data_IF_367708165596
#
_entry.id   IF_367708165596
#
_cell.length_a   1.000
_cell.length_b   1.000
_cell.length_c   1.000
_cell.angle_alpha   90.00
_cell.angle_beta   90.00
_cell.angle_gamma   90.00
#
_symmetry.space_group_name_H-M   'P 1'
#
loop_
_entity.id
_entity.type
_entity.pdbx_description
1 polymer ?
#
# COMPACT_ATOMS: atom_id res chain seq x y z
N UNK A 1 -4.76 -23.56 27.26
CA UNK A 1 -3.80 -22.74 26.88
C UNK A 1 -2.98 -22.73 28.11
N UNK A 2 -1.71 -22.83 27.77
CA UNK A 2 -0.48 -21.78 28.74
C UNK A 2 -0.51 -20.56 29.46
N UNK A 3 -0.56 -20.36 30.60
CA UNK A 3 -0.08 -18.82 30.58
C UNK A 3 1.13 -18.66 31.75
N UNK A 4 1.99 -18.23 31.31
CA UNK A 4 3.30 -17.52 32.02
C UNK A 4 3.13 -16.30 32.47
N UNK A 5 2.95 -16.32 34.12
CA UNK A 5 2.42 -15.37 35.26
C UNK A 5 3.99 -14.71 35.37
N UNK A 6 5.00 -14.79 35.01
CA UNK A 6 5.95 -14.61 35.56
C UNK A 6 6.22 -12.92 34.38
N UNK A 7 6.89 -12.20 35.64
CA UNK A 7 7.27 -10.54 34.72
C UNK A 7 8.88 -10.46 34.71
N UNK A 8 9.71 -11.70 34.27
CA UNK A 8 10.75 -12.09 34.29
C UNK A 8 10.38 -12.67 32.78
N UNK A 9 11.78 -12.52 31.59
CA UNK A 9 11.97 -12.74 30.40
C UNK A 9 11.66 -14.62 30.69
N UNK A 10 11.05 -15.25 29.60
CA UNK A 10 10.61 -16.21 29.20
C UNK A 10 11.10 -16.92 28.08
N UNK A 11 11.67 -17.99 27.73
CA UNK A 11 12.57 -17.85 26.33
C UNK A 11 11.77 -19.07 25.97
N UNK A 12 11.21 -18.92 24.86
CA UNK A 12 10.68 -20.04 24.29
C UNK A 12 11.60 -20.33 22.54
N UNK A 13 12.37 -21.24 22.79
CA UNK A 13 13.59 -21.48 21.82
C UNK A 13 15.02 -20.54 21.73
N UNK A 14 15.96 -20.79 21.46
CA UNK A 14 17.06 -19.89 21.21
C UNK A 14 17.72 -20.62 19.58
N UNK A 15 17.38 -20.85 19.25
CA UNK A 15 17.55 -21.75 17.66
C UNK A 15 16.60 -21.59 16.66
N UNK A 16 17.00 -21.03 15.28
CA UNK A 16 16.07 -20.47 14.01
C UNK A 16 15.23 -22.40 13.65
N UNK A 17 15.75 -23.43 14.90
CA UNK A 17 15.36 -24.72 13.93
C UNK A 17 14.33 -25.13 15.25
N UNK A 18 14.77 -24.60 16.02
CA UNK A 18 13.77 -25.23 17.49
C UNK A 18 12.11 -24.90 17.03
N UNK A 19 11.52 -25.79 18.11
CA UNK A 19 10.06 -26.03 17.86
C UNK A 19 9.40 -25.87 19.05
N UNK A 20 8.20 -24.83 19.66
CA UNK A 20 7.24 -24.67 20.71
C UNK A 20 5.95 -24.87 20.23
N UNK A 21 5.69 -26.06 20.87
CA UNK A 21 4.31 -26.78 20.59
C UNK A 21 3.34 -26.29 21.58
N UNK A 22 1.85 -25.41 21.70
CA UNK A 22 0.80 -25.25 22.25
C UNK A 22 -0.03 -25.51 22.00
N UNK A 23 -0.81 -27.01 22.26
CA UNK A 23 -2.24 -27.27 21.60
C UNK A 23 -3.23 -26.24 22.41
N UNK A 24 -3.16 -25.84 23.08
CA UNK A 24 -4.68 -24.98 23.76
C UNK A 24 -4.43 -23.54 23.62
N UNK A 25 -3.50 -22.92 23.08
CA UNK A 25 -2.71 -21.25 23.26
C UNK A 25 -1.45 -21.18 24.22
N UNK A 26 -1.15 -19.99 23.85
CA UNK A 26 0.21 -20.05 25.02
C UNK A 26 -0.72 -18.13 24.99
N UNK A 27 -0.23 -17.23 26.54
CA UNK A 27 0.11 -15.99 27.09
C UNK A 27 1.17 -15.47 27.81
N UNK A 28 2.03 -14.46 27.30
CA UNK A 28 3.22 -14.23 28.30
C UNK A 28 3.17 -12.68 28.33
N UNK A 29 1.87 -12.24 29.07
CA UNK A 29 1.91 -10.79 28.82
C UNK A 29 2.14 -9.65 30.47
N UNK A 30 2.66 -10.34 30.91
CA UNK A 30 3.36 -9.54 32.63
C UNK A 30 5.10 -9.65 32.46
N UNK A 31 5.55 -9.79 31.28
CA UNK A 31 6.76 -9.70 30.96
C UNK A 31 7.14 -9.77 29.43
N UNK A 32 8.59 -9.62 29.44
CA UNK A 32 9.26 -10.10 27.73
C UNK A 32 9.24 -11.03 27.31
N UNK A 33 9.06 -11.65 26.01
CA UNK A 33 9.31 -12.71 25.37
C UNK A 33 10.18 -13.02 24.40
N UNK A 34 11.21 -13.71 25.18
CA UNK A 34 12.69 -14.30 24.16
C UNK A 34 11.71 -15.33 22.66
N UNK A 35 11.80 -15.04 21.60
CA UNK A 35 11.25 -15.96 20.93
C UNK A 35 12.37 -16.29 19.72
N UNK A 36 12.53 -17.44 19.12
CA UNK A 36 13.43 -18.01 18.45
C UNK A 36 12.70 -19.28 17.41
N UNK A 37 13.05 -19.88 16.35
CA UNK A 37 12.14 -20.82 15.85
C UNK A 37 10.86 -20.51 15.59
N UNK A 38 10.37 -21.85 15.85
CA UNK A 38 8.63 -21.90 15.50
C UNK A 38 7.66 -21.61 16.65
N UNK A 39 6.68 -21.10 17.22
CA UNK A 39 6.04 -21.47 18.02
C UNK A 39 4.62 -21.74 17.48
N UNK A 40 3.99 -22.62 17.47
CA UNK A 40 2.94 -22.77 17.04
C UNK A 40 1.74 -23.62 17.92
N UNK A 41 0.72 -22.65 18.04
CA UNK A 41 -0.75 -23.31 18.36
C UNK A 41 -1.77 -23.76 17.36
N UNK A 42 -2.80 -24.44 18.39
CA UNK A 42 -3.77 -25.30 17.69
C UNK A 42 -5.10 -24.27 17.79
N UNK A 43 -5.20 -23.59 16.47
CA UNK A 43 -6.45 -22.52 16.39
C UNK A 43 -7.06 -21.90 17.57
N UNK A 44 -5.89 -21.73 18.30
CA UNK A 44 -5.57 -20.89 19.92
C UNK A 44 -4.83 -19.61 19.83
N UNK A 45 -5.18 -18.94 21.23
CA UNK A 45 -4.44 -17.53 20.64
C UNK A 45 -3.56 -17.71 21.10
N UNK A 46 -1.95 -16.90 20.81
CA UNK A 46 -0.67 -16.40 21.46
C UNK A 46 -0.49 -15.02 21.27
N UNK A 47 -0.26 -14.89 22.61
CA UNK A 47 -0.08 -14.01 23.20
C UNK A 47 0.98 -13.25 23.78
N UNK A 48 1.29 -12.32 23.34
CA UNK A 48 2.67 -11.73 24.51
C UNK A 48 2.78 -10.55 24.47
N UNK A 49 2.99 -9.64 25.53
CA UNK A 49 3.50 -8.15 25.64
C UNK A 49 4.66 -7.84 24.88
N UNK A 50 5.53 -7.55 25.31
CA UNK A 50 7.23 -7.42 24.26
C UNK A 50 7.64 -8.32 23.93
N UNK A 51 8.02 -8.65 22.98
CA UNK A 51 8.43 -9.70 22.01
C UNK A 51 10.15 -9.23 21.49
N UNK A 52 11.05 -10.30 22.10
CA UNK A 52 12.56 -9.83 21.23
C UNK A 52 12.95 -11.65 20.35
N UNK A 53 13.27 -11.45 19.64
CA UNK A 53 13.44 -12.11 18.28
C UNK A 53 14.79 -12.28 18.79
N UNK A 54 15.90 -13.64 19.18
CA UNK A 54 16.71 -14.21 19.16
C UNK A 54 17.32 -15.02 18.06
N UNK A 55 16.54 -15.66 17.35
CA UNK A 55 16.67 -15.49 15.78
C UNK A 55 15.03 -15.72 15.35
N UNK A 56 15.45 -15.99 13.78
CA UNK A 56 14.10 -16.14 12.62
C UNK A 56 13.53 -16.67 13.63
N UNK A 57 12.04 -15.86 13.38
CA UNK A 57 11.12 -16.83 14.28
C UNK A 57 9.66 -16.72 13.65
N UNK A 58 8.68 -18.32 13.65
CA UNK A 58 7.51 -18.23 13.27
C UNK A 58 6.88 -18.25 14.44
N UNK A 59 5.49 -17.40 14.12
CA UNK A 59 4.85 -17.78 15.34
C UNK A 59 3.34 -18.35 14.28
N UNK A 60 2.61 -19.59 14.67
CA UNK A 60 1.69 -19.99 13.96
C UNK A 60 0.56 -20.03 14.79
N UNK A 61 -0.77 -19.90 14.67
CA UNK A 61 -1.82 -20.45 15.64
C UNK A 61 -2.36 -21.57 14.28
N UNK A 62 -2.61 -21.44 13.28
CA UNK A 62 -3.52 -22.68 12.29
C UNK A 62 -2.90 -24.29 12.92
N UNK A 63 -4.11 -24.67 12.52
CA UNK A 63 -4.57 -25.90 12.33
C UNK A 63 -5.33 -26.20 11.83
N UNK A 64 -6.48 -25.36 11.63
CA UNK A 64 -7.72 -25.15 10.81
C UNK A 64 -7.73 -23.75 10.09
N UNK A 65 -8.66 -22.90 11.01
CA UNK A 65 -9.27 -21.93 10.90
C UNK A 65 -8.14 -20.45 11.59
N UNK A 66 -7.64 -20.83 12.35
CA UNK A 66 -6.62 -20.18 13.09
C UNK A 66 -7.28 -19.30 14.43
N UNK A 67 -6.24 -19.17 15.69
CA UNK A 67 -5.97 -18.33 16.57
C UNK A 67 -5.81 -16.72 16.47
N UNK A 68 -5.58 -15.94 17.17
CA UNK A 68 -5.20 -14.59 16.98
C UNK A 68 -3.50 -14.26 17.48
N UNK A 69 -2.52 -13.66 16.80
CA UNK A 69 -1.72 -13.01 17.25
C UNK A 69 -1.47 -11.85 18.20
N UNK A 70 -1.33 -11.79 19.34
CA UNK A 70 -1.08 -10.43 19.99
C UNK A 70 -0.02 -10.25 20.06
N UNK A 71 1.02 -9.05 19.91
CA UNK A 71 2.08 -8.33 20.32
C UNK A 71 1.63 -7.24 21.38
N UNK A 72 1.48 -7.23 22.20
CA UNK A 72 1.08 -6.28 23.03
C UNK A 72 2.19 -4.62 23.59
N UNK A 73 2.94 -4.95 23.07
CA UNK A 73 4.18 -4.15 23.14
C UNK A 73 5.09 -4.12 21.82
N UNK A 74 6.27 -3.35 21.89
CA UNK A 74 7.13 -3.71 20.98
C UNK A 74 8.24 -5.15 20.71
N UNK A 75 7.81 -5.47 19.31
CA UNK A 75 8.80 -6.43 18.82
C UNK A 75 10.35 -5.46 18.46
N UNK A 76 10.82 -6.74 18.70
CA UNK A 76 12.65 -6.16 18.96
C UNK A 76 12.89 -7.48 18.04
N UNK A 77 14.03 -7.42 17.05
CA UNK A 77 15.07 -8.37 16.70
C UNK A 77 16.15 -8.20 15.67
N UNK A 78 16.23 -6.81 15.83
CA UNK A 78 18.00 -6.53 14.97
C UNK A 78 18.37 -7.29 13.69
N UNK A 79 17.46 -7.31 12.74
CA UNK A 79 17.55 -8.06 11.68
C UNK A 79 17.06 -9.36 11.54
N UNK A 80 16.51 -10.11 12.49
CA UNK A 80 15.88 -11.63 12.42
C UNK A 80 14.42 -11.25 11.92
N UNK A 81 14.13 -11.71 11.14
CA UNK A 81 12.94 -12.50 10.36
C UNK A 81 11.59 -12.75 11.09
N UNK A 82 10.43 -12.20 11.09
CA UNK A 82 9.38 -12.81 11.52
C UNK A 82 8.38 -13.32 10.31
N UNK A 83 7.41 -14.15 11.10
CA UNK A 83 6.68 -15.26 10.25
C UNK A 83 5.60 -15.17 11.02
N UNK A 84 4.15 -14.96 10.68
CA UNK A 84 2.97 -14.96 11.26
C UNK A 84 2.40 -15.31 10.21
N UNK A 85 1.12 -16.72 11.31
CA UNK A 85 0.17 -17.02 10.55
C UNK A 85 -0.91 -16.99 11.46
N UNK A 86 -2.20 -16.52 11.05
CA UNK A 86 -2.95 -16.57 12.29
C UNK A 86 -4.71 -16.82 11.63
N UNK A 87 -4.42 -17.24 10.24
CA UNK A 87 -5.60 -17.95 9.46
C UNK A 87 -6.87 -16.90 8.91
N UNK A 88 -7.37 -17.50 8.53
CA UNK A 88 -8.39 -16.57 8.36
C UNK A 88 -9.99 -15.98 8.91
N UNK A 89 -9.43 -16.41 10.57
CA UNK A 89 -10.33 -16.49 11.51
C UNK A 89 -9.36 -15.27 12.39
N UNK A 90 -7.94 -15.96 12.94
CA UNK A 90 -7.21 -14.81 13.77
C UNK A 90 -6.94 -13.50 13.37
N UNK A 91 -6.58 -12.98 14.34
CA UNK A 91 -6.15 -11.28 13.73
C UNK A 91 -4.68 -11.48 14.68
N UNK A 92 -4.32 -10.56 13.59
CA UNK A 92 -2.64 -10.08 13.54
C UNK A 92 -2.56 -8.75 14.79
N UNK A 93 -2.20 -8.70 15.88
CA UNK A 93 -2.96 -7.26 16.72
C UNK A 93 -1.08 -6.92 16.78
N UNK A 94 -0.80 -5.61 16.70
CA UNK A 94 0.32 -5.10 17.29
C UNK A 94 0.23 -3.77 17.24
N UNK A 95 -0.45 -3.93 18.83
CA UNK A 95 -0.21 -2.85 20.04
C UNK A 95 0.60 -2.09 20.02
N UNK A 96 1.93 -2.49 19.72
CA UNK A 96 3.73 -1.55 19.64
C UNK A 96 3.85 -1.40 18.42
N UNK A 97 5.74 -1.18 18.58
CA UNK A 97 6.14 -0.97 17.39
C UNK A 97 6.60 -1.97 16.99
N UNK A 98 6.80 -2.20 15.70
CA UNK A 98 7.29 -3.80 14.97
C UNK A 98 9.17 -3.35 14.50
N UNK A 99 9.78 -3.43 15.14
CA UNK A 99 11.03 -3.24 14.95
C UNK A 99 11.41 -1.79 15.82
N UNK A 100 12.41 -1.10 15.35
CA UNK A 100 12.57 0.23 16.03
C UNK A 100 13.67 0.66 14.82
N UNK A 101 14.17 2.10 14.61
CA UNK A 101 15.05 2.69 13.88
C UNK A 101 16.30 2.40 13.82
N UNK A 102 16.66 2.34 14.82
CA UNK A 102 18.65 1.64 15.54
C UNK A 102 17.98 0.08 15.35
N UNK A 103 17.48 -0.60 15.11
CA UNK A 103 17.36 -2.07 15.52
C UNK A 103 16.03 -2.67 14.60
N UNK A 104 16.02 -2.99 13.07
CA UNK A 104 14.83 -2.80 12.17
C UNK A 104 14.80 -4.30 12.22
N UNK A 105 13.46 -4.97 12.21
CA UNK A 105 13.04 -6.65 11.85
C UNK A 105 14.06 -6.71 10.30
N UNK A 106 14.05 -8.72 10.45
CA UNK A 106 14.33 -8.47 9.17
C UNK A 106 13.00 -8.51 7.94
N UNK A 107 13.10 -9.44 7.47
CA UNK A 107 11.74 -9.56 6.86
C UNK A 107 10.71 -9.79 7.65
N UNK A 108 9.70 -8.77 7.48
CA UNK A 108 8.60 -9.36 8.38
C UNK A 108 7.09 -10.10 7.28
N UNK A 109 7.17 -11.26 7.54
CA UNK A 109 5.79 -12.02 6.45
C UNK A 109 4.73 -12.40 7.37
N UNK A 110 3.28 -11.96 6.86
CA UNK A 110 1.93 -12.22 7.68
C UNK A 110 1.64 -13.09 6.24
N UNK A 111 1.72 -14.60 6.50
CA UNK A 111 1.04 -15.65 5.96
C UNK A 111 -0.48 -15.23 5.41
N UNK A 112 -1.22 -15.19 6.69
CA UNK A 112 -2.67 -15.30 6.83
C UNK A 112 -3.06 -14.37 8.02
N UNK A 113 -4.19 -13.86 7.93
CA UNK A 113 -4.40 -13.31 9.04
C UNK A 113 -6.42 -12.87 8.29
N UNK A 114 -6.52 -12.62 9.43
CA UNK A 114 -8.32 -11.89 9.43
C UNK A 114 -7.74 -10.32 9.50
N UNK A 115 -7.60 -9.95 10.26
CA UNK A 115 -7.07 -8.19 10.02
C UNK A 115 -5.90 -8.52 10.85
N UNK A 116 -5.30 -7.54 10.36
CA UNK A 116 -4.02 -7.05 10.59
C UNK A 116 -3.78 -5.50 11.43
N UNK A 117 -3.79 -5.18 12.66
CA UNK A 117 -4.34 -3.64 13.16
C UNK A 117 -3.61 -3.47 14.65
N UNK A 118 -4.27 -2.50 15.22
CA UNK A 118 -3.84 -2.19 16.41
C UNK A 118 -4.37 -2.55 17.98
N UNK A 119 -5.29 -3.15 17.59
CA UNK A 119 -6.50 -3.59 18.42
C UNK A 119 -6.93 -5.19 17.79
N UNK A 120 -7.32 -5.88 18.76
CA UNK A 120 -7.92 -7.53 18.23
C UNK A 120 -9.82 -7.15 18.44
N UNK A 121 -10.59 -6.29 17.72
CA UNK A 121 -11.39 -6.90 17.39
C UNK A 121 -11.78 -7.56 15.85
N UNK A 122 -13.15 -8.34 16.24
CA UNK A 122 -13.87 -8.82 14.85
C UNK A 122 -14.70 -7.67 13.95
N UNK A 123 -14.43 -7.75 12.87
CA UNK A 123 -14.67 -6.50 11.79
C UNK A 123 -13.97 -5.95 11.55
N UNK A 124 -14.21 -4.55 11.25
CA UNK A 124 -13.01 -3.44 10.62
C UNK A 124 -12.84 -2.81 12.24
N UNK A 125 -11.19 -2.67 12.18
CA UNK A 125 -9.96 -2.39 13.26
C UNK A 125 -10.40 -0.91 13.38
N UNK A 126 -10.01 -0.78 14.91
CA UNK A 126 -10.51 1.21 15.25
C UNK A 126 -9.51 1.78 15.41
N UNK A 127 -8.09 0.49 15.61
CA UNK A 127 -6.63 1.56 15.89
C UNK A 127 -5.94 1.03 14.77
N UNK A 128 -5.02 1.34 14.34
CA UNK A 128 -3.72 1.37 13.78
C UNK A 128 -2.61 0.34 14.18
N UNK A 129 -2.12 -0.68 13.21
CA UNK A 129 -0.87 -1.38 13.76
C UNK A 129 0.02 -0.16 14.02
N UNK A 130 1.37 -0.63 15.27
CA UNK A 130 2.10 0.12 15.58
C UNK A 130 3.05 0.50 14.64
N UNK A 131 3.97 1.49 14.60
CA UNK A 131 5.11 1.57 13.67
C UNK A 131 5.90 0.69 13.44
N UNK A 132 6.28 0.62 12.13
CA UNK A 132 7.33 -0.67 11.52
C UNK A 132 8.19 -0.49 10.98
N UNK A 133 9.27 -0.75 11.49
CA UNK A 133 10.79 -0.73 10.91
C UNK A 133 11.02 -2.41 10.92
N UNK A 134 11.27 -2.21 9.74
CA UNK A 134 11.63 -3.90 8.85
C UNK A 134 12.46 -3.67 7.24
N UNK A 135 13.11 -4.79 7.47
CA UNK A 135 13.77 -4.82 5.68
C UNK A 135 12.52 -5.02 4.53
N UNK A 136 11.37 -5.25 4.75
CA UNK A 136 10.36 -5.60 3.95
C UNK A 136 9.40 -6.14 4.71
N UNK A 137 7.49 -5.56 4.37
CA UNK A 137 6.57 -6.73 5.05
C UNK A 137 5.94 -6.75 3.35
N UNK A 138 5.48 -8.38 3.93
CA UNK A 138 4.70 -8.61 2.95
C UNK A 138 3.61 -9.89 3.43
N UNK A 139 2.11 -9.74 2.78
CA UNK A 139 0.91 -9.90 3.71
C UNK A 139 0.97 -11.08 2.39
N UNK A 140 0.73 -12.31 2.72
CA UNK A 140 0.22 -13.07 1.08
C UNK A 140 -1.44 -13.53 1.60
N UNK A 141 -1.75 -13.22 2.66
CA UNK A 141 -3.16 -13.31 2.66
C UNK A 141 -3.81 -12.43 3.48
N UNK A 142 -5.43 -12.10 3.30
CA UNK A 142 -6.05 -11.15 4.54
C UNK A 142 -7.44 -11.38 3.99
N UNK A 143 -8.28 -11.77 4.65
CA UNK A 143 -10.00 -11.94 4.64
C UNK A 143 -10.62 -10.59 5.51
N UNK A 144 -9.90 -9.81 6.27
CA UNK A 144 -9.80 -8.73 7.05
C UNK A 144 -9.08 -7.30 6.87
N UNK A 145 -9.27 -6.59 7.65
CA UNK A 145 -8.92 -5.39 7.17
C UNK A 145 -7.00 -5.55 7.78
N UNK A 146 -6.34 -4.58 6.88
CA UNK A 146 -5.10 -4.35 7.09
C UNK A 146 -5.21 -2.77 6.99
N UNK A 147 -4.73 -2.32 8.53
CA UNK A 147 -4.79 -0.78 9.17
C UNK A 147 -3.61 -0.99 9.73
N UNK A 148 -2.96 0.06 9.15
CA UNK A 148 -1.38 0.55 9.41
C UNK A 148 -0.86 1.81 9.73
N UNK A 149 -0.37 2.23 10.73
CA UNK A 149 0.14 3.28 10.81
C UNK A 149 1.76 3.43 9.85
N UNK A 150 2.78 4.33 10.22
CA UNK A 150 4.13 4.56 9.76
C UNK A 150 4.86 3.31 9.57
N UNK A 151 5.57 3.21 8.55
CA UNK A 151 5.89 1.82 7.78
C UNK A 151 7.27 2.19 7.47
N UNK A 152 8.60 2.11 8.04
CA UNK A 152 9.71 2.37 6.90
C UNK A 152 10.28 1.22 7.05
N UNK A 153 10.39 0.55 5.76
CA UNK A 153 11.17 -0.22 5.29
C UNK A 153 12.98 -0.03 4.31
N UNK A 154 13.48 -0.86 4.49
CA UNK A 154 15.04 -0.83 3.76
C UNK A 154 14.39 -1.54 2.18
N UNK A 155 13.31 -2.63 2.24
CA UNK A 155 13.53 -2.70 1.01
C UNK A 155 11.76 -2.80 0.18
N UNK A 156 10.97 -3.81 -0.35
CA UNK A 156 9.49 -3.77 -0.34
C UNK A 156 9.07 -3.77 0.57
N UNK A 157 7.22 -3.29 0.04
CA UNK A 157 5.90 -3.45 0.53
C UNK A 157 5.30 -4.11 -0.04
N UNK A 158 4.57 -5.50 0.13
CA UNK A 158 4.14 -5.79 -0.91
C UNK A 158 2.51 -6.74 -0.19
N UNK A 159 1.20 -5.97 -0.53
CA UNK A 159 0.22 -6.29 0.16
C UNK A 159 -0.88 -7.01 -0.42
N UNK A 160 -0.99 -8.05 -0.57
CA UNK A 160 -2.22 -9.13 -1.01
C UNK A 160 -2.98 -9.68 0.16
N UNK A 161 -4.31 -9.03 -0.19
CA UNK A 161 -5.64 -9.25 0.64
C UNK A 161 -6.63 -9.05 -0.63
N UNK A 162 -8.17 -10.01 0.18
CA UNK A 162 -9.19 -9.86 -0.25
C UNK A 162 -10.13 -9.56 0.54
N UNK A 163 -9.58 -8.04 0.98
CA UNK A 163 -10.15 -7.25 1.93
C UNK A 163 -9.68 -6.21 1.90
N UNK A 164 -10.12 -4.90 2.97
CA UNK A 164 -9.41 -3.33 2.92
C UNK A 164 -8.17 -3.20 3.14
N UNK A 165 -7.55 -2.24 2.52
CA UNK A 165 -6.04 -1.90 3.07
C UNK A 165 -6.34 -0.38 3.12
N UNK A 166 -5.90 -0.02 4.34
CA UNK A 166 -6.07 1.14 5.19
C UNK A 166 -4.88 2.04 5.73
N UNK A 167 -4.02 3.03 5.29
CA UNK A 167 -2.62 3.34 5.38
C UNK A 167 -2.78 4.77 6.40
N UNK A 168 -2.87 4.64 7.49
CA UNK A 168 -3.27 6.18 8.47
C UNK A 168 -1.75 6.64 8.76
N UNK A 169 -0.45 6.13 8.27
CA UNK A 169 0.47 6.57 8.26
C UNK A 169 1.97 7.00 7.44
N UNK A 170 2.80 7.77 7.39
CA UNK A 170 3.65 7.52 6.08
C UNK A 170 4.58 6.18 5.77
N UNK A 171 4.39 5.70 4.57
CA UNK A 171 5.02 4.42 3.70
C UNK A 171 6.02 4.75 3.14
N UNK A 172 7.33 4.43 3.14
CA UNK A 172 8.57 4.18 2.56
C UNK A 172 9.15 2.67 2.48
N UNK A 173 8.56 2.49 1.29
CA UNK A 173 9.17 1.16 0.60
C UNK A 173 10.33 1.73 -0.62
N UNK A 174 11.64 1.55 -0.12
CA UNK A 174 12.31 2.15 -1.49
C UNK A 174 12.34 1.07 -2.60
N UNK A 175 11.99 -0.21 -2.37
CA UNK A 175 12.04 -1.42 -3.49
C UNK A 175 11.17 -1.74 -3.91
N UNK A 176 9.70 -0.60 -3.74
CA UNK A 176 8.87 -1.28 -4.40
C UNK A 176 7.68 -1.14 -3.59
N UNK A 177 5.99 -1.14 -3.60
CA UNK A 177 5.05 -1.05 -3.06
C UNK A 177 3.83 -1.47 -4.04
N UNK A 178 3.35 -2.58 -3.33
CA UNK A 178 2.10 -3.45 -4.34
C UNK A 178 1.25 -3.59 -3.03
N UNK A 179 -0.21 -3.40 -3.81
CA UNK A 179 -1.47 -3.75 -2.97
C UNK A 179 -2.46 -4.09 -3.90
N UNK A 180 -3.04 -5.33 -3.51
CA UNK A 180 -4.17 -5.34 -3.83
C UNK A 180 -5.22 -5.78 -2.64
N UNK A 181 -6.56 -5.57 -3.00
CA UNK A 181 -7.82 -5.93 -1.78
C UNK A 181 -9.40 -5.71 -2.46
N UNK A 182 -10.18 -5.16 -1.75
CA UNK A 182 -11.13 -4.50 -1.75
C UNK A 182 -11.05 -3.52 -1.85
N UNK A 183 -10.98 -2.51 -1.25
CA UNK A 183 -10.40 -1.30 -0.96
C UNK A 183 -8.98 -0.63 -0.97
N UNK A 184 -8.56 0.62 -1.32
CA UNK A 184 -7.57 1.33 -0.69
C UNK A 184 -7.55 2.60 0.08
N UNK A 185 -7.48 2.64 1.28
CA UNK A 185 -7.08 4.11 1.47
C UNK A 185 -5.60 4.75 2.11
N UNK A 186 -4.78 5.53 1.30
CA UNK A 186 -3.62 6.05 2.01
C UNK A 186 -4.13 7.82 2.21
N UNK A 187 -5.23 8.03 3.04
CA UNK A 187 -5.68 9.39 2.94
C UNK A 187 -5.06 9.72 4.50
N UNK A 188 -4.65 9.28 5.28
CA UNK A 188 -3.64 9.58 6.72
C UNK A 188 -2.24 10.00 5.84
N UNK A 189 -1.73 9.43 5.36
CA UNK A 189 -0.04 9.59 4.39
C UNK A 189 0.65 9.35 3.18
N UNK A 190 1.40 9.81 3.09
CA UNK A 190 2.12 9.78 2.01
C UNK A 190 2.56 8.47 1.54
N UNK A 191 2.62 7.78 0.48
CA UNK A 191 3.23 6.10 0.41
C UNK A 191 4.81 6.72 -1.05
N UNK A 192 5.85 6.36 -0.76
CA UNK A 192 6.95 6.65 -1.17
C UNK A 192 8.00 5.72 -1.85
N UNK A 193 8.60 5.39 -3.27
CA UNK A 193 9.16 4.42 -3.69
C UNK A 193 10.11 5.17 -4.24
N UNK A 194 11.69 4.76 -4.68
CA UNK A 194 12.51 5.10 -4.98
C UNK A 194 13.18 4.59 -6.12
N UNK A 195 12.62 4.58 -7.08
CA UNK A 195 12.80 4.67 -8.39
C UNK A 195 11.88 2.49 -8.92
N UNK A 196 11.00 2.62 -7.83
CA UNK A 196 10.54 1.32 -7.92
C UNK A 196 9.45 1.21 -8.61
N UNK A 197 8.16 0.46 -8.76
CA UNK A 197 7.02 0.42 -9.06
C UNK A 197 6.21 0.88 -7.74
N UNK A 198 5.21 1.77 -7.80
CA UNK A 198 4.10 1.99 -7.09
C UNK A 198 2.48 1.40 -7.50
N UNK A 199 2.27 0.08 -7.10
CA UNK A 199 0.81 -0.50 -7.58
C UNK A 199 0.36 -0.78 -6.71
N UNK A 200 -1.31 -0.27 -6.73
CA UNK A 200 -2.49 -0.32 -6.13
C UNK A 200 -3.44 -0.97 -7.44
N UNK A 201 -3.65 -2.38 -6.74
CA UNK A 201 -4.72 -2.59 -7.84
C UNK A 201 -6.20 -3.08 -7.04
N UNK A 202 -7.47 -2.68 -6.86
CA UNK A 202 -8.56 -3.17 -6.16
C UNK A 202 -9.86 -3.76 -7.16
N UNK A 203 -10.16 -4.17 -6.37
CA UNK A 203 -11.42 -4.74 -6.80
C UNK A 203 -12.45 -4.40 -6.44
N UNK A 204 -12.26 -2.87 -5.21
CA UNK A 204 -13.35 -1.63 -4.88
C UNK A 204 -13.01 -0.54 -4.89
N UNK A 205 -13.44 -0.12 -3.87
CA UNK A 205 -12.97 1.73 -3.96
C UNK A 205 -11.41 2.01 -3.55
N UNK A 206 -10.63 2.92 -4.53
CA UNK A 206 -9.46 3.43 -4.26
C UNK A 206 -9.62 4.81 -4.10
N UNK A 207 -9.00 4.95 -2.66
CA UNK A 207 -8.96 6.64 -2.65
C UNK A 207 -7.41 6.69 -2.67
N UNK A 208 -6.89 7.33 -2.95
CA UNK A 208 -5.78 8.10 -3.11
C UNK A 208 -5.58 9.31 -2.12
N UNK A 209 -5.52 9.76 -1.26
CA UNK A 209 -5.58 10.81 -0.27
C UNK A 209 -4.64 11.59 -0.25
N UNK A 210 -3.57 10.59 0.20
CA UNK A 210 -2.25 11.66 0.33
C UNK A 210 -1.02 11.56 -0.91
N UNK A 211 -0.35 12.10 -0.36
CA UNK A 211 0.62 11.79 -2.16
C UNK A 211 1.61 10.37 -2.09
N UNK A 212 1.55 10.13 -3.65
CA UNK A 212 2.29 8.90 -4.15
C UNK A 212 3.75 9.55 -4.64
N UNK A 213 4.63 9.12 -4.53
CA UNK A 213 5.79 9.66 -5.21
C UNK A 213 6.88 7.94 -5.68
N UNK A 214 6.95 8.07 -7.09
CA UNK A 214 7.67 6.91 -7.30
C UNK A 214 9.28 6.95 -7.41
N UNK A 215 9.50 8.34 -7.58
CA UNK A 215 10.94 8.50 -8.37
C UNK A 215 11.10 7.86 -10.25
N UNK A 216 12.29 7.48 -10.23
CA UNK A 216 11.86 6.92 -11.65
C UNK A 216 10.96 5.66 -12.18
N UNK A 217 10.17 5.28 -10.68
CA UNK A 217 9.18 4.15 -10.62
C UNK A 217 8.46 4.13 -11.72
N UNK A 218 7.48 3.51 -11.95
CA UNK A 218 6.14 3.25 -12.50
C UNK A 218 5.04 3.90 -11.08
N UNK A 219 3.85 4.64 -11.08
CA UNK A 219 2.25 4.36 -10.63
C UNK A 219 1.59 3.91 -11.02
N UNK A 220 0.70 2.92 -11.04
CA UNK A 220 -0.48 2.66 -11.45
C UNK A 220 -1.88 2.34 -10.33
N UNK A 221 -2.70 2.99 -10.56
CA UNK A 221 -3.67 3.18 -9.72
C UNK A 221 -4.88 2.84 -10.73
N UNK A 222 -5.29 1.59 -9.93
CA UNK A 222 -6.52 0.15 -10.49
C UNK A 222 -7.64 0.22 -9.39
N UNK A 223 -9.06 0.36 -10.44
CA UNK A 223 -10.08 0.29 -9.40
C UNK A 223 -10.90 -0.85 -11.00
N UNK A 224 -10.70 -2.36 -10.54
CA UNK A 224 -11.30 -3.50 -10.64
C UNK A 224 -12.73 -3.63 -10.88
N UNK A 225 -13.34 -2.77 -10.03
CA UNK A 225 -15.05 -2.94 -9.53
C UNK A 225 -15.36 -1.93 -10.48
N UNK A 226 -16.76 -2.46 -10.68
CA UNK A 226 -17.70 -1.21 -11.89
C UNK A 226 -18.65 -0.83 -11.26
N UNK A 227 -18.90 -0.63 -9.64
CA UNK A 227 -19.20 -0.38 -8.59
C UNK A 227 -19.12 0.87 -7.85
N UNK A 228 -17.47 1.19 -7.97
CA UNK A 228 -17.12 1.79 -7.12
C UNK A 228 -15.31 2.53 -7.67
N UNK A 229 -15.26 3.59 -7.65
CA UNK A 229 -14.87 5.00 -7.97
C UNK A 229 -13.31 4.76 -8.07
N UNK A 230 -12.30 5.23 -8.39
CA UNK A 230 -10.67 5.87 -8.41
C UNK A 230 -10.81 7.28 -7.68
N UNK A 231 -10.48 7.51 -6.43
CA UNK A 231 -10.31 9.32 -6.24
C UNK A 231 -9.11 9.63 -5.98
N UNK A 232 -8.25 10.45 -6.87
CA UNK A 232 -7.27 11.21 -6.65
C UNK A 232 -7.02 12.33 -5.59
N UNK A 233 -7.28 12.45 -4.95
CA UNK A 233 -6.75 13.59 -3.69
C UNK A 233 -5.51 14.08 -3.24
N UNK A 234 -4.97 12.76 -3.16
CA UNK A 234 -3.13 13.33 -2.89
C UNK A 234 -2.16 13.67 -4.67
N UNK A 235 -1.22 14.72 -4.53
CA UNK A 235 -0.84 14.27 -5.33
C UNK A 235 -0.20 13.24 -6.23
N UNK A 236 0.00 13.04 -7.63
CA UNK A 236 1.25 11.65 -7.98
C UNK A 236 2.38 12.10 -8.87
N UNK A 237 3.29 11.35 -8.47
CA UNK A 237 4.88 11.97 -8.90
C UNK A 237 5.69 10.92 -9.27
N UNK A 238 6.26 11.35 -10.48
CA UNK A 238 7.16 10.07 -10.83
C UNK A 238 8.32 11.38 -11.74
N UNK A 239 9.47 10.47 -11.95
CA UNK A 239 10.16 11.15 -13.10
C UNK A 239 10.41 10.27 -14.45
N UNK A 240 10.84 9.46 -14.90
CA UNK A 240 10.59 8.37 -16.27
C UNK A 240 10.01 7.70 -15.75
N UNK A 241 8.62 7.10 -14.81
CA UNK A 241 7.86 6.33 -14.79
C UNK A 241 6.76 6.90 -15.39
N UNK A 242 5.84 5.96 -15.72
CA UNK A 242 4.61 6.40 -16.19
C UNK A 242 3.56 6.15 -15.10
N UNK A 243 2.25 7.16 -15.20
CA UNK A 243 1.21 6.85 -13.98
C UNK A 243 0.12 6.78 -15.04
N UNK A 244 -0.49 5.60 -14.44
CA UNK A 244 -1.86 5.06 -15.09
C UNK A 244 -2.60 5.06 -13.98
N UNK A 245 -3.81 5.76 -14.55
CA UNK A 245 -4.77 5.80 -13.48
C UNK A 245 -6.41 4.87 -14.15
N UNK A 246 -6.78 4.34 -13.55
CA UNK A 246 -7.71 3.00 -14.40
C UNK A 246 -8.74 3.13 -13.55
N UNK A 247 -10.17 2.88 -13.60
CA UNK A 247 -11.07 2.55 -13.08
C UNK A 247 -11.77 1.85 -14.51
N UNK A 248 -12.87 0.68 -13.93
CA UNK A 248 -14.03 0.23 -14.48
C UNK A 248 -15.30 0.90 -13.99
N UNK A 249 -15.20 1.83 -13.18
CA UNK A 249 -16.51 3.34 -12.77
C UNK A 249 -15.72 4.22 -12.70
N UNK A 250 -16.53 5.36 -12.42
CA UNK A 250 -15.32 6.74 -12.78
C UNK A 250 -14.03 6.94 -11.93
N UNK A 251 -13.47 7.99 -12.42
CA UNK A 251 -12.04 8.39 -12.09
C UNK A 251 -12.42 9.54 -11.41
N UNK A 252 -11.92 10.34 -10.19
CA UNK A 252 -12.20 11.87 -10.14
C UNK A 252 -10.60 12.13 -9.50
N UNK A 253 -9.97 13.39 -10.25
CA UNK A 253 -8.73 13.48 -10.00
C UNK A 253 -9.08 15.20 -9.47
N UNK A 254 -8.53 15.25 -8.46
CA UNK A 254 -8.51 16.70 -7.19
C UNK A 254 -7.33 17.34 -7.27
N UNK A 255 -6.04 16.87 -7.12
CA UNK A 255 -5.03 17.19 -7.58
C UNK A 255 -3.92 17.01 -8.20
N UNK A 256 -2.46 17.46 -8.27
CA UNK A 256 -1.50 17.32 -9.38
C UNK A 256 -1.17 15.96 -9.95
N UNK A 257 -1.33 15.85 -11.21
CA UNK A 257 -0.35 14.70 -11.56
C UNK A 257 0.81 14.84 -12.12
N UNK A 258 2.33 14.76 -11.90
CA UNK A 258 3.00 15.04 -12.69
C UNK A 258 4.07 14.08 -13.01
N UNK A 259 4.77 13.67 -14.17
CA UNK A 259 5.46 12.33 -14.64
C UNK A 259 6.06 13.36 -15.60
N UNK A 260 7.93 13.67 -15.02
CA UNK A 260 8.83 14.48 -15.67
C UNK A 260 8.96 13.64 -17.12
N UNK A 261 8.86 12.71 -17.76
CA UNK A 261 9.01 11.89 -18.97
C UNK A 261 8.73 11.10 -19.34
N UNK A 262 8.07 10.62 -18.10
CA UNK A 262 7.12 8.84 -17.85
C UNK A 262 5.44 10.07 -18.57
N UNK A 263 4.66 8.45 -19.07
CA UNK A 263 3.36 9.07 -20.00
C UNK A 263 2.43 9.63 -18.66
N UNK A 264 1.53 9.87 -18.86
CA UNK A 264 0.05 10.08 -18.10
C UNK A 264 -1.12 9.04 -19.10
N UNK A 265 -1.73 8.71 -18.44
CA UNK A 265 -3.10 7.58 -18.43
C UNK A 265 -3.78 7.81 -17.91
N UNK A 266 -5.47 8.15 -18.21
CA UNK A 266 -6.37 8.24 -17.41
C UNK A 266 -7.68 7.31 -18.31
N UNK A 267 -8.10 6.31 -17.51
CA UNK A 267 -9.00 5.91 -18.26
C UNK A 267 -10.44 5.04 -17.30
N UNK A 268 -11.46 5.63 -17.87
CA UNK A 268 -12.62 5.17 -16.75
C UNK A 268 -13.64 4.55 -17.65
N UNK A 269 -14.12 3.59 -17.10
CA UNK A 269 -15.64 3.10 -17.91
C UNK A 269 -16.94 3.87 -17.65
N UNK A 270 -16.41 4.62 -16.46
CA UNK A 270 -17.79 5.98 -15.81
C UNK A 270 -17.46 7.32 -16.41
N UNK A 271 -17.68 8.21 -15.70
CA UNK A 271 -16.56 9.77 -16.10
C UNK A 271 -15.55 9.84 -15.32
N UNK A 272 -14.98 10.09 -16.35
CA UNK A 272 -13.56 11.07 -15.92
C UNK A 272 -13.57 12.30 -15.47
N UNK A 273 -13.16 12.74 -13.98
CA UNK A 273 -13.52 14.34 -14.12
C UNK A 273 -12.46 14.93 -12.94
N UNK A 274 -11.78 15.49 -13.79
CA UNK A 274 -10.68 16.58 -13.09
C UNK A 274 -11.23 18.20 -12.98
N UNK A 275 -10.78 18.32 -11.17
CA UNK A 275 -10.96 19.68 -11.05
C UNK A 275 -9.84 20.44 -11.54
N UNK A 276 -10.66 21.76 -11.32
CA UNK A 276 -9.41 22.95 -11.60
C UNK A 276 -8.34 23.11 -10.70
N UNK A 277 -7.97 22.07 -9.96
CA UNK A 277 -6.35 21.76 -9.40
C UNK A 277 -5.96 20.52 -9.82
N UNK A 278 -6.58 19.63 -10.69
CA UNK A 278 -6.29 18.32 -11.23
C UNK A 278 -5.03 19.04 -12.10
N UNK A 279 -4.59 19.55 -12.51
CA UNK A 279 -3.54 19.95 -13.26
C UNK A 279 -2.17 18.66 -13.51
N UNK A 280 -2.13 18.65 -14.68
CA UNK A 280 -1.54 17.44 -15.46
C UNK A 280 0.20 17.88 -16.25
N UNK A 281 1.25 17.49 -15.50
CA UNK A 281 2.23 18.03 -16.00
C UNK A 281 3.40 17.11 -16.78
N UNK A 282 3.84 17.06 -17.74
CA UNK A 282 5.08 16.14 -18.66
C UNK A 282 6.10 16.87 -19.17
N UNK A 283 7.22 16.80 -19.58
CA UNK A 283 8.21 17.34 -19.75
C UNK A 283 7.64 16.85 -21.56
N UNK A 284 8.29 15.29 -21.88
CA UNK A 284 8.20 14.66 -22.34
C UNK A 284 6.98 13.57 -22.46
N UNK A 285 6.61 13.49 -21.55
CA UNK A 285 5.79 12.22 -21.48
C UNK A 285 4.38 12.43 -22.46
N UNK A 286 3.31 11.45 -22.78
CA UNK A 286 2.33 11.85 -23.66
C UNK A 286 1.14 12.07 -22.64
N UNK A 287 -0.09 13.03 -22.78
CA UNK A 287 -0.92 12.64 -21.63
C UNK A 287 -2.09 11.80 -22.38
N UNK A 288 -2.85 11.21 -22.14
CA UNK A 288 -4.12 10.23 -22.68
C UNK A 288 -5.14 10.08 -21.91
N UNK A 289 -6.70 10.37 -22.63
CA UNK A 289 -7.18 9.74 -22.06
C UNK A 289 -8.43 9.33 -22.91
N UNK A 290 -9.23 8.00 -22.30
CA UNK A 290 -9.99 7.06 -22.86
C UNK A 290 -9.21 6.77 -23.77
N UNK A 291 -7.90 5.95 -23.48
CA UNK A 291 -7.56 5.23 -24.41
C UNK A 291 -7.54 3.87 -24.70
N UNK A 292 -8.19 3.36 -23.81
CA UNK A 292 -8.54 1.76 -22.97
C UNK A 292 -10.20 1.53 -23.00
N UNK A 293 -10.79 3.03 -22.50
CA UNK A 293 -12.45 2.80 -21.99
C UNK A 293 -13.08 3.83 -22.31
N UNK A 294 -14.50 3.65 -22.55
CA UNK A 294 -15.23 4.64 -23.18
C UNK A 294 -15.85 5.99 -22.44
N UNK A 295 -15.22 5.81 -21.31
CA UNK A 295 -15.54 7.43 -20.09
C UNK A 295 -15.59 8.47 -20.76
N UNK A 296 -16.77 9.43 -20.78
CA UNK A 296 -16.50 10.57 -21.11
C UNK A 296 -15.47 11.71 -20.13
N UNK A 297 -14.56 12.53 -20.50
CA UNK A 297 -14.04 13.41 -19.97
C UNK A 297 -14.48 14.37 -19.50
N UNK A 298 -14.61 15.21 -18.44
CA UNK A 298 -15.16 16.38 -17.74
C UNK A 298 -13.66 17.21 -16.88
N UNK A 299 -13.57 18.09 -17.56
CA UNK A 299 -12.43 18.60 -17.02
C UNK A 299 -12.32 20.42 -16.65
N UNK A 300 -11.52 20.94 -16.34
CA UNK A 300 -11.24 22.19 -15.33
C UNK A 300 -9.60 22.38 -15.26
N UNK A 301 -8.94 21.19 -15.44
CA UNK A 301 -7.20 21.22 -14.65
C UNK A 301 -6.67 21.03 -16.40
N UNK A 302 -5.76 22.19 -15.72
CA UNK A 302 -4.60 22.38 -17.35
C UNK A 302 -3.76 21.28 -17.47
N UNK A 303 -3.27 21.31 -18.58
CA UNK A 303 -2.39 19.83 -19.17
C UNK A 303 -1.07 20.93 -19.88
N UNK A 304 0.19 20.69 -19.17
CA UNK A 304 1.19 21.07 -19.64
C UNK A 304 2.50 19.82 -20.49
N UNK A 305 3.13 20.03 -21.49
CA UNK A 305 4.17 19.26 -21.84
C UNK A 305 4.96 19.97 -22.51
N UNK A 306 6.58 19.28 -22.78
CA UNK A 306 7.57 19.98 -23.10
C UNK A 306 7.28 20.37 -24.82
N UNK A 307 6.34 19.33 -25.45
CA UNK A 307 6.45 19.46 -26.76
C UNK A 307 7.17 18.27 -27.76
N UNK A 308 7.21 17.96 -28.89
CA UNK A 308 7.35 17.43 -30.00
C UNK A 308 8.94 17.02 -29.92
N UNK A 309 9.18 15.50 -28.99
CA UNK A 309 10.18 14.83 -28.90
C UNK A 309 10.77 14.28 -30.34
N UNK A 310 12.05 14.22 -30.73
CA UNK A 310 12.58 13.01 -32.04
C UNK A 310 11.85 11.80 -32.21
N UNK A 311 11.53 10.99 -31.03
CA UNK A 311 10.31 9.92 -30.74
C UNK A 311 8.76 10.05 -31.02
N UNK A 312 8.52 11.14 -31.33
CA UNK A 312 6.67 11.70 -31.28
C UNK A 312 6.17 11.97 -29.94
N UNK A 313 7.12 11.84 -28.85
CA UNK A 313 6.37 12.11 -27.58
C UNK A 313 6.14 13.60 -27.18
N UNK A 314 5.28 13.87 -26.51
CA UNK A 314 4.53 15.03 -25.60
C UNK A 314 3.51 15.95 -26.27
N UNK A 315 2.77 14.59 -26.64
CA UNK A 315 1.29 14.78 -27.29
C UNK A 315 0.10 14.69 -26.21
N UNK A 316 -1.14 14.97 -26.28
CA UNK A 316 -2.11 15.37 -25.48
C UNK A 316 -3.36 14.75 -26.21
N UNK A 317 -3.76 13.55 -25.98
CA UNK A 317 -4.81 12.87 -26.43
C UNK A 317 -6.22 12.62 -25.74
N UNK A 318 -7.01 13.25 -26.36
CA UNK A 318 -8.75 12.76 -25.75
C UNK A 318 -9.47 11.76 -26.88
N UNK A 319 -8.92 11.01 -26.15
CA UNK A 319 -10.19 9.81 -27.22
C UNK A 319 -11.62 9.88 -27.36
N UNK A 320 -12.38 10.15 -26.30
CA UNK A 320 -13.67 10.26 -26.09
C UNK A 320 -13.87 11.91 -25.81
N UNK A 321 -15.18 11.70 -25.74
CA UNK A 321 -16.18 13.09 -25.51
C UNK A 321 -15.76 14.23 -24.46
N UNK A 322 -15.24 15.30 -24.28
CA UNK A 322 -14.81 16.01 -23.33
C UNK A 322 -16.17 17.21 -22.96
N UNK A 323 -15.86 17.55 -21.98
CA UNK A 323 -16.78 18.74 -21.48
C UNK A 323 -15.85 19.42 -20.55
N UNK A 324 -15.58 20.68 -20.72
CA UNK A 324 -14.90 21.67 -19.76
C UNK A 324 -16.01 22.46 -18.97
N UNK A 325 -15.83 22.01 -17.56
CA UNK A 325 -16.60 22.57 -16.53
C UNK A 325 -15.35 23.77 -15.75
N UNK A 326 -14.91 24.62 -16.57
CA UNK A 326 -14.04 25.84 -16.33
C UNK A 326 -12.97 26.09 -17.31
N UNK A 327 -12.32 26.72 -17.19
CA UNK A 327 -11.17 27.74 -18.33
C UNK A 327 -10.03 26.24 -18.06
N UNK A 328 -9.50 25.91 -19.00
CA UNK A 328 -8.40 24.66 -19.35
C UNK A 328 -7.70 25.46 -20.26
N UNK A 329 -5.81 25.82 -19.76
CA UNK A 329 -5.24 25.32 -20.90
C UNK A 329 -4.26 24.47 -20.95
N UNK A 330 -4.05 24.24 -22.83
CA UNK A 330 -3.65 23.11 -23.31
C UNK A 330 -1.40 23.85 -23.55
N UNK A 331 -0.56 23.74 -22.42
CA UNK A 331 0.58 24.42 -23.19
C UNK A 331 1.22 22.63 -23.67
N UNK A 332 1.42 22.50 -25.15
CA UNK A 332 2.05 21.53 -25.77
C UNK A 332 3.78 21.75 -26.07
N UNK A 333 3.99 23.32 -25.52
CA UNK A 333 4.96 23.83 -25.72
C UNK A 333 6.45 24.18 -25.00
N UNK A 334 6.33 23.63 -23.44
CA UNK A 334 7.07 23.63 -22.64
C UNK A 334 7.49 25.41 -21.80
N UNK A 335 6.30 26.54 -22.50
CA UNK A 335 6.36 27.81 -21.86
C UNK A 335 7.77 27.67 -22.38
N UNK A 336 8.62 27.69 -23.88
CA UNK A 336 9.36 27.84 -24.11
C UNK A 336 10.25 27.01 -25.54
N UNK A 337 9.50 25.75 -25.73
CA UNK A 337 9.94 25.06 -27.31
C UNK A 337 9.36 25.67 -28.48
N UNK A 338 9.57 25.42 -29.60
CA UNK A 338 9.74 26.05 -31.00
C UNK A 338 8.53 25.14 -31.64
N UNK A 339 8.84 24.27 -30.72
CA UNK A 339 7.51 23.17 -31.91
C UNK A 339 6.98 22.51 -30.57
N UNK A 340 5.31 22.92 -30.72
CA UNK A 340 4.02 22.00 -29.76
C UNK A 340 3.81 20.44 -30.36
N UNK A 341 3.77 19.49 -28.66
CA UNK A 341 2.87 18.24 -29.17
C UNK A 341 1.59 18.59 -29.74
N UNK A 342 1.19 17.46 -30.56
CA UNK A 342 -0.09 17.12 -30.77
C UNK A 342 -1.35 17.09 -30.06
N UNK A 343 -2.37 17.84 -30.35
CA UNK A 343 -3.32 17.78 -29.39
C UNK A 343 -4.41 17.40 -30.62
N UNK A 344 -5.14 15.69 -29.89
CA UNK A 344 -5.80 15.17 -30.98
C UNK A 344 -7.20 14.94 -29.96
N UNK A 345 -8.29 15.77 -30.20
CA UNK A 345 -9.66 15.00 -29.95
C UNK A 345 -10.15 13.83 -30.78
N UNK A 346 -9.97 12.89 -30.15
CA UNK A 346 -11.62 11.20 -30.97
C UNK A 346 -12.34 11.81 -31.18
N UNK A 347 -13.19 11.12 -32.35
CA UNK A 347 -14.48 11.31 -32.73
C UNK A 347 -15.51 10.75 -32.22
#
# INVERSE_FOLDING_TARGET
SVTFYTTGTVTLGDASGDTCTFTGGVTHTAGSTNLAGTLATSDADAAFAAAALTADTTVSTVSGTGGGILFGSTVTGSGYALTLTAGDSGNIEFAGAVGISAGSLGAVTINSAYNVAGDNVTGTPSADAGTVYAASLTQNAGTGTTRLSAVTLTGAMSLTTTAAVDLNGTVTAPSGFSSTGTTFDNTGAAVTTTGTALTIIHTGGVTVGAALSSGAGTITVTGTGSSYDVSISGSLSSTTGNIDIDSAAAVSVTNTVTATTGTVTVDSSGITTLSSAADITTTTGNVAFGASKSGVLSTAGDITTAGVTADGSGTVTFTNAVTLTGPVALDTTNAGSSTGGEVTFGS
#
